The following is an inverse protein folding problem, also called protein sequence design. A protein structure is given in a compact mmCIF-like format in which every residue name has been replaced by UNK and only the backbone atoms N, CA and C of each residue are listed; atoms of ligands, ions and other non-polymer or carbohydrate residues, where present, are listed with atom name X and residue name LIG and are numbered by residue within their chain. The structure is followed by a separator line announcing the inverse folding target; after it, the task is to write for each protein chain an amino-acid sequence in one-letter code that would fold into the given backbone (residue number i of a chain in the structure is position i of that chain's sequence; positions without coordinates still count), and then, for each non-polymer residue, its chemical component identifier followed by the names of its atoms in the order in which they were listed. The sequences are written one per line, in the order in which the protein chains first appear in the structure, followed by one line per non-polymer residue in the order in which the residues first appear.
data_IF_613444454767
#
_entry.id   IF_613444454767
#
_cell.length_a   1.000
_cell.length_b   1.000
_cell.length_c   1.000
_cell.angle_alpha   90.00
_cell.angle_beta   90.00
_cell.angle_gamma   90.00
#
_symmetry.space_group_name_H-M   'P 1'
#
loop_
_entity.id
_entity.type
_entity.pdbx_description
1 polymer ?
#
# COMPACT_ATOMS: atom_id res chain seq x y z
N UNK A 1 18.48 5.69 8.25
CA UNK A 1 17.70 6.16 8.08
C UNK A 1 17.11 6.53 6.62
N UNK A 2 16.29 6.05 6.80
CA UNK A 2 15.71 5.72 4.91
C UNK A 2 14.02 5.94 5.12
N UNK A 3 13.82 6.98 4.34
CA UNK A 3 12.61 8.03 4.90
C UNK A 3 11.12 7.36 5.25
N UNK A 4 10.24 6.62 5.83
CA UNK A 4 9.06 6.43 5.49
C UNK A 4 7.83 7.55 5.04
N UNK A 5 7.80 6.93 3.91
CA UNK A 5 6.99 8.10 3.50
C UNK A 5 5.17 7.76 3.46
N UNK A 6 4.75 8.16 4.24
CA UNK A 6 3.33 8.09 4.84
C UNK A 6 2.59 8.89 3.35
N UNK A 7 1.64 8.14 2.63
CA UNK A 7 0.63 9.00 1.75
C UNK A 7 -0.49 8.88 2.25
N UNK A 8 -1.16 9.84 2.50
CA UNK A 8 -2.48 9.94 3.11
C UNK A 8 -3.25 10.84 1.66
N UNK A 9 -3.85 10.21 1.11
CA UNK A 9 -4.57 10.38 -0.36
C UNK A 9 -6.09 10.57 -0.14
N UNK A 10 -6.00 12.17 -0.27
CA UNK A 10 -7.34 12.87 -0.96
C UNK A 10 -8.27 12.67 -1.84
N UNK A 11 -9.47 12.67 -1.90
CA UNK A 11 -10.35 12.67 -2.62
C UNK A 11 -10.35 11.78 -3.97
N UNK A 12 -11.81 11.15 -4.01
CA UNK A 12 -11.84 9.79 -5.12
C UNK A 12 -11.46 9.75 -6.52
N UNK A 13 -11.35 11.34 -7.27
CA UNK A 13 -11.40 11.79 -8.54
C UNK A 13 -9.41 11.19 -8.78
N UNK A 14 -8.58 12.18 -7.51
CA UNK A 14 -7.24 12.31 -7.82
C UNK A 14 -6.89 10.60 -7.66
N UNK A 15 -7.32 9.32 -7.16
CA UNK A 15 -7.30 8.38 -6.87
C UNK A 15 -7.07 7.53 -8.16
N UNK A 16 -8.66 7.65 -8.74
CA UNK A 16 -8.52 6.99 -10.18
C UNK A 16 -7.06 7.41 -11.14
N UNK A 17 -7.15 8.82 -11.14
CA UNK A 17 -6.51 9.58 -11.99
C UNK A 17 -5.01 8.89 -11.95
N UNK A 18 -4.55 8.71 -10.27
CA UNK A 18 -3.33 7.87 -10.26
C UNK A 18 -2.62 6.99 -10.50
N UNK A 19 -4.34 6.07 -10.30
CA UNK A 19 -4.41 4.55 -10.32
C UNK A 19 -4.25 4.44 -12.52
N UNK A 20 -4.82 5.32 -13.13
CA UNK A 20 -4.98 5.22 -14.92
C UNK A 20 -3.59 5.86 -15.08
N UNK A 21 -3.08 6.98 -14.24
CA UNK A 21 -1.43 7.21 -15.21
C UNK A 21 -0.71 6.18 -14.78
N UNK A 22 -0.65 5.21 -13.70
CA UNK A 22 0.28 4.54 -13.32
C UNK A 22 0.15 2.99 -14.31
N UNK A 23 -1.00 2.46 -14.29
CA UNK A 23 -2.04 1.45 -14.87
C UNK A 23 -1.50 1.59 -16.65
N UNK A 24 -0.72 2.76 -17.30
CA UNK A 24 -0.23 3.39 -18.41
C UNK A 24 0.76 2.63 -18.66
N UNK A 25 2.15 2.27 -17.70
CA UNK A 25 3.77 2.00 -17.71
C UNK A 25 3.71 1.33 -16.56
N UNK A 26 2.80 0.50 -15.42
CA UNK A 26 2.92 -0.44 -14.94
C UNK A 26 2.12 -1.39 -14.84
N UNK A 27 1.79 -2.71 -14.23
CA UNK A 27 1.44 -3.73 -14.33
C UNK A 27 1.90 -4.19 -12.97
N UNK A 28 1.01 -5.08 -11.63
CA UNK A 28 0.92 -5.57 -11.41
C UNK A 28 1.36 -6.89 -11.62
N UNK A 29 2.28 -7.71 -10.69
CA UNK A 29 2.57 -9.11 -11.56
C UNK A 29 2.52 -9.62 -9.74
N UNK A 30 2.20 -9.63 -8.58
CA UNK A 30 1.65 -9.74 -7.40
C UNK A 30 1.71 -8.99 -6.07
N UNK A 31 0.64 -9.04 -5.54
CA UNK A 31 0.33 -8.35 -4.50
C UNK A 31 0.21 -9.38 -3.02
N UNK A 32 0.82 -10.14 -2.36
CA UNK A 32 0.24 -10.61 -1.36
C UNK A 32 -0.07 -10.14 0.18
N UNK A 33 -1.10 -10.29 0.91
CA UNK A 33 -1.11 -10.11 1.93
C UNK A 33 -0.83 -11.04 2.88
N UNK A 34 0.53 -10.74 3.89
CA UNK A 34 1.36 -11.63 4.69
C UNK A 34 1.31 -11.93 5.88
N UNK A 35 0.28 -10.75 6.45
CA UNK A 35 -0.19 -10.98 8.17
C UNK A 35 -1.29 -9.39 8.07
N UNK A 36 -2.62 -10.05 8.79
CA UNK A 36 -3.66 -9.12 9.04
C UNK A 36 -3.86 -9.11 10.23
N UNK A 37 -4.89 -7.88 10.48
CA UNK A 37 -5.35 -7.71 11.65
C UNK A 37 -6.55 -6.49 11.72
N UNK A 38 -7.27 -6.83 12.74
CA UNK A 38 -8.84 -6.30 12.20
C UNK A 38 -8.89 -5.58 14.36
N UNK A 39 -9.13 -4.18 14.33
CA UNK A 39 -9.49 -3.81 15.28
C UNK A 39 -10.98 -3.25 15.08
N UNK A 40 -12.01 -4.25 15.67
CA UNK A 40 -13.55 -4.22 15.61
C UNK A 40 -13.85 -2.64 16.40
N UNK A 41 -13.41 -2.48 17.49
CA UNK A 41 -13.97 -1.23 18.23
C UNK A 41 -13.53 0.20 17.32
N UNK A 42 -12.73 0.48 16.31
CA UNK A 42 -11.95 1.49 15.41
C UNK A 42 -12.59 1.29 13.89
N UNK A 43 -13.07 -0.05 13.47
CA UNK A 43 -13.14 -0.32 12.20
C UNK A 43 -11.83 -0.28 11.22
N UNK A 44 -11.12 -0.43 11.70
CA UNK A 44 -10.19 -0.53 11.33
C UNK A 44 -9.19 -1.55 10.97
N UNK A 45 -9.03 -2.19 9.71
CA UNK A 45 -7.94 -2.91 9.17
C UNK A 45 -6.48 -2.82 8.81
N UNK A 46 -5.50 -3.65 9.35
CA UNK A 46 -4.20 -3.53 9.13
C UNK A 46 -3.46 -4.66 8.69
N UNK A 47 -2.82 -4.64 7.29
CA UNK A 47 -2.14 -5.39 7.24
C UNK A 47 -1.12 -5.61 6.44
N UNK A 48 -0.22 -6.43 6.47
CA UNK A 48 1.26 -6.01 5.47
C UNK A 48 1.19 -6.87 4.49
N UNK A 49 1.97 -6.47 3.66
CA UNK A 49 2.15 -7.31 2.07
C UNK A 49 3.73 -7.39 1.79
N UNK A 50 3.73 -7.67 0.44
CA UNK A 50 4.15 -7.71 -0.53
C UNK A 50 3.94 -7.74 -1.96
N UNK A 51 4.67 -6.80 -2.15
CA UNK A 51 4.74 -6.01 -3.48
C UNK A 51 5.29 -6.36 -5.05
N UNK A 52 5.17 -6.89 -6.12
CA UNK A 52 6.20 -6.99 -7.36
C UNK A 52 5.14 -6.40 -8.63
N UNK A 53 6.11 -5.59 -9.43
CA UNK A 53 5.12 -5.38 -10.40
C UNK A 53 6.26 -4.68 -11.46
N UNK A 54 5.80 -4.60 -12.79
CA UNK A 54 6.60 -4.06 -13.76
C UNK A 54 6.31 -2.67 -13.64
N UNK A 55 7.50 -2.11 -13.80
CA UNK A 55 7.36 -0.29 -13.95
C UNK A 55 8.23 0.17 -14.95
N UNK A 56 7.68 0.55 -16.06
CA UNK A 56 8.17 0.82 -17.44
C UNK A 56 9.48 0.26 -17.77
N UNK A 57 9.13 -1.30 -18.21
CA UNK A 57 9.84 -2.62 -18.28
C UNK A 57 10.75 -3.34 -16.77
N UNK A 58 10.63 -2.20 -15.95
CA UNK A 58 11.92 -2.35 -14.83
C UNK A 58 10.75 -3.09 -13.80
N UNK A 59 11.35 -4.46 -13.15
CA UNK A 59 11.02 -5.10 -12.47
C UNK A 59 11.50 -4.43 -10.88
N UNK A 60 9.72 -4.14 -10.16
CA UNK A 60 10.13 -3.84 -8.85
C UNK A 60 9.52 -4.74 -7.82
N UNK A 61 10.14 -4.55 -6.85
CA UNK A 61 9.77 -5.19 -5.30
C UNK A 61 9.63 -4.61 -4.53
N UNK A 62 8.91 -4.70 -3.36
CA UNK A 62 8.44 -3.39 -2.18
C UNK A 62 7.91 -4.38 -1.12
N UNK A 63 8.30 -4.26 0.20
CA UNK A 63 6.89 -4.54 1.40
C UNK A 63 6.63 -3.10 1.99
N UNK A 64 5.17 -4.07 2.39
CA UNK A 64 4.43 -2.64 2.90
C UNK A 64 3.58 -3.04 3.86
N UNK A 65 2.97 -1.83 4.36
CA UNK A 65 1.52 -2.36 5.26
C UNK A 65 0.59 -1.18 5.56
N UNK A 66 -0.35 -1.28 5.01
CA UNK A 66 -1.58 -0.30 5.39
C UNK A 66 -2.17 -0.63 6.09
N UNK A 67 -2.91 0.60 6.84
CA UNK A 67 -3.79 0.79 7.88
C UNK A 67 -4.53 1.41 7.06
N UNK A 68 -6.27 0.89 7.64
CA UNK A 68 -7.35 1.04 6.89
C UNK A 68 -8.44 1.21 7.74
N UNK A 69 -9.00 2.23 7.52
CA UNK A 69 -10.49 2.87 8.52
C UNK A 69 -11.68 2.77 7.34
N UNK A 70 -12.94 1.92 7.94
CA UNK A 70 -13.88 2.48 7.45
C UNK A 70 -15.10 3.15 8.26
N UNK A 71 -16.16 3.67 6.79
CA UNK A 71 -17.08 4.18 7.65
C UNK A 71 -18.42 3.75 6.82
N UNK A 72 -19.64 3.45 7.46
CA UNK A 72 -20.63 2.95 6.60
C UNK A 72 -20.07 2.25 5.46
N UNK A 73 -19.47 1.03 5.63
CA UNK A 73 -19.37 -0.20 5.03
C UNK A 73 -18.23 0.51 3.95
N UNK A 74 -17.16 1.74 4.14
CA UNK A 74 -16.85 1.87 2.72
C UNK A 74 -15.67 2.45 3.39
N UNK A 75 -14.37 2.22 2.66
CA UNK A 75 -12.93 2.89 3.11
C UNK A 75 -12.99 4.71 3.50
N UNK A 76 -12.81 4.39 4.37
CA UNK A 76 -12.85 6.32 5.15
C UNK A 76 -11.39 6.35 4.46
N UNK A 77 -10.37 6.20 5.25
CA UNK A 77 -8.96 5.87 4.61
C UNK A 77 -8.00 5.04 4.51
N UNK A 78 -7.29 5.29 3.91
CA UNK A 78 -5.89 4.32 3.87
C UNK A 78 -4.71 5.10 3.43
N UNK A 79 -4.12 4.82 4.57
CA UNK A 79 -2.70 4.88 4.97
C UNK A 79 -1.37 3.73 4.55
N UNK A 80 -0.59 4.08 3.85
CA UNK A 80 0.28 3.17 3.61
C UNK A 80 1.44 3.55 3.73
N UNK A 81 2.28 2.63 4.20
CA UNK A 81 3.73 2.54 4.26
C UNK A 81 4.87 1.30 3.49
N UNK A 82 5.89 1.92 3.16
CA UNK A 82 6.31 1.41 2.53
C UNK A 82 7.60 1.21 2.79
N UNK A 83 8.61 0.03 2.54
CA UNK A 83 9.76 -0.44 2.62
C UNK A 83 10.70 -0.79 1.56
N UNK A 84 12.25 -0.98 1.58
CA UNK A 84 12.53 -1.99 0.58
C UNK A 84 12.12 -3.38 1.02
N UNK A 85 12.66 -4.79 0.13
CA UNK A 85 12.40 -5.75 0.42
C UNK A 85 13.37 -6.54 0.79
N UNK A 86 14.49 -5.69 1.02
CA UNK A 86 15.81 -5.98 1.65
C UNK A 86 15.81 -5.08 2.77
N UNK A 87 14.97 -6.15 3.91
CA UNK A 87 15.25 -5.47 5.84
C UNK A 87 16.42 -5.83 5.97
N UNK A 88 16.80 -4.97 6.39
CA UNK A 88 18.18 -4.25 7.43
C UNK A 88 17.88 -4.72 8.96
N UNK A 89 18.29 -5.86 9.30
CA UNK A 89 18.13 -6.16 11.15
C UNK A 89 19.75 -5.17 11.53
N UNK A 90 18.84 -4.25 12.65
CA UNK A 90 20.07 -3.56 13.33
C UNK A 90 20.95 -4.09 14.21
N UNK A 91 20.95 -5.77 14.41
CA UNK A 91 21.76 -7.02 14.75
C UNK A 91 21.82 -7.68 14.23
#
# INVERSE_FOLDING_TARGET
MKNATAHVTAAKKQITTWLDNWFKQGKVLSWNITEEWFDQKKDTYMCKWQFECLYKEEKGRFDGMSIITFANNQIKTIEEFQTTAKHEYPY
#
